data_IF_419406388890
#
_entry.id   IF_419406388890
#
_cell.length_a   1.000
_cell.length_b   1.000
_cell.length_c   1.000
_cell.angle_alpha   90.00
_cell.angle_beta   90.00
_cell.angle_gamma   90.00
#
_symmetry.space_group_name_H-M   'P 1'
#
loop_
_entity.id
_entity.type
_entity.pdbx_description
1 polymer ?
#
# COMPACT_ATOMS: atom_id res chain seq x y z
N UNK A 1 -38.47 34.88 11.60
CA UNK A 1 -37.62 33.89 10.87
C UNK A 1 -37.16 34.53 9.61
N UNK A 2 -36.87 35.49 9.26
CA UNK A 2 -37.15 36.16 7.71
C UNK A 2 -35.27 37.21 7.71
N UNK A 3 -34.77 37.70 8.82
CA UNK A 3 -33.62 38.07 8.86
C UNK A 3 -32.42 37.43 7.74
N UNK A 4 -32.61 36.19 7.58
CA UNK A 4 -31.52 35.54 7.20
C UNK A 4 -31.40 35.39 5.95
N UNK A 5 -32.77 35.70 4.92
CA UNK A 5 -33.04 35.19 3.28
C UNK A 5 -32.64 36.86 3.05
N UNK A 6 -32.73 37.40 3.79
CA UNK A 6 -32.14 39.16 2.88
C UNK A 6 -30.78 39.27 3.47
N UNK A 7 -29.83 38.26 3.86
CA UNK A 7 -28.45 38.84 4.27
C UNK A 7 -27.82 38.16 3.14
N UNK A 8 -28.09 36.93 2.58
CA UNK A 8 -28.38 36.06 1.31
C UNK A 8 -27.76 36.76 -0.14
N UNK A 9 -29.12 37.83 0.03
CA UNK A 9 -28.77 38.25 -1.75
C UNK A 9 -28.09 39.16 -1.53
N UNK A 10 -27.72 40.18 -0.95
CA UNK A 10 -26.57 41.22 -0.73
C UNK A 10 -25.11 40.88 -1.21
N UNK A 11 -25.19 39.58 -1.11
CA UNK A 11 -23.40 39.24 -1.86
C UNK A 11 -23.40 39.25 -3.09
N UNK A 12 -22.08 39.83 -3.37
CA UNK A 12 -22.33 39.74 -5.11
C UNK A 12 -22.19 38.43 -5.56
N UNK A 13 -22.61 38.23 -6.52
CA UNK A 13 -22.61 36.70 -7.38
C UNK A 13 -21.34 36.30 -7.17
N UNK A 14 -20.23 37.05 -7.04
CA UNK A 14 -18.85 36.51 -7.23
C UNK A 14 -18.71 35.58 -5.83
N UNK A 15 -19.25 36.27 -4.74
CA UNK A 15 -19.08 35.27 -3.49
C UNK A 15 -20.48 33.68 -3.15
N UNK A 16 -21.11 33.80 -4.06
CA UNK A 16 -21.50 31.98 -4.20
C UNK A 16 -20.87 31.61 -5.46
N UNK A 17 -20.01 32.04 -6.13
CA UNK A 17 -19.16 31.18 -6.88
C UNK A 17 -18.38 30.38 -6.06
N UNK A 18 -17.59 31.60 -5.37
CA UNK A 18 -16.39 31.22 -4.67
C UNK A 18 -17.16 30.28 -3.52
N UNK A 19 -17.81 30.15 -2.90
CA UNK A 19 -18.35 29.29 -1.93
C UNK A 19 -18.51 27.85 -2.14
N UNK A 20 -19.15 27.94 -3.49
CA UNK A 20 -19.47 26.81 -4.35
C UNK A 20 -18.22 26.00 -4.70
N UNK A 21 -17.07 26.73 -4.77
CA UNK A 21 -15.96 26.25 -5.61
C UNK A 21 -15.34 25.68 -4.18
N UNK A 22 -15.14 26.24 -2.93
CA UNK A 22 -14.37 25.81 -2.07
C UNK A 22 -15.31 24.45 -1.16
N UNK A 23 -16.84 24.45 -1.16
CA UNK A 23 -17.59 23.32 -0.82
C UNK A 23 -17.51 22.11 -2.02
N UNK A 24 -16.49 22.20 -3.70
CA UNK A 24 -16.64 21.31 -4.22
C UNK A 24 -15.15 20.54 -3.88
N UNK A 25 -13.92 21.64 -3.25
CA UNK A 25 -13.15 21.48 -3.06
C UNK A 25 -13.26 20.68 -1.99
N UNK A 26 -13.33 20.92 -0.93
CA UNK A 26 -14.10 20.82 0.40
C UNK A 26 -14.67 18.77 0.07
N UNK A 27 -15.18 18.53 -1.12
CA UNK A 27 -16.40 17.33 -1.27
C UNK A 27 -15.09 16.36 -1.96
N UNK A 28 -14.45 16.99 -2.75
CA UNK A 28 -13.62 16.43 -3.63
C UNK A 28 -12.36 15.66 -2.62
N UNK A 29 -12.13 16.59 -1.38
CA UNK A 29 -11.02 15.97 -0.94
C UNK A 29 -10.87 14.99 -0.07
N UNK A 30 -11.89 14.41 0.27
CA UNK A 30 -11.99 12.95 0.81
C UNK A 30 -11.68 11.63 0.10
N UNK A 31 -11.12 11.58 -0.95
CA UNK A 31 -10.31 10.52 -1.62
C UNK A 31 -9.54 10.03 -0.87
N UNK A 32 -9.75 9.81 0.29
CA UNK A 32 -8.84 8.70 0.88
C UNK A 32 -8.80 7.29 0.51
N UNK A 33 -7.55 7.27 -0.58
CA UNK A 33 -7.53 6.30 -1.37
C UNK A 33 -7.48 5.37 -0.33
N UNK A 34 -8.55 4.78 0.50
CA UNK A 34 -8.05 3.33 0.92
C UNK A 34 -8.44 2.14 -0.07
N UNK A 35 -6.68 1.67 -0.76
CA UNK A 35 -7.01 0.72 -1.35
C UNK A 35 -7.13 -0.64 -0.30
N UNK A 36 -8.78 -0.97 -0.98
CA UNK A 36 -9.31 -2.26 -0.05
C UNK A 36 -8.92 -3.14 -0.94
N UNK A 37 -7.83 -3.66 -0.45
CA UNK A 37 -6.83 -5.21 -1.20
C UNK A 37 -7.84 -6.23 -0.52
N UNK A 38 -8.63 -6.81 -1.72
CA UNK A 38 -9.70 -7.90 -1.13
C UNK A 38 -9.31 -8.66 -1.00
N UNK A 39 -8.95 -9.44 -0.22
CA UNK A 39 -8.32 -10.79 0.63
C UNK A 39 -7.98 -11.96 -0.80
N UNK A 40 -7.15 -11.81 -1.12
CA UNK A 40 -6.67 -12.46 -2.24
C UNK A 40 -5.48 -13.14 -1.78
N UNK A 41 -4.88 -13.71 -2.41
CA UNK A 41 -3.63 -14.75 -2.34
C UNK A 41 -2.75 -13.52 -1.90
N UNK A 42 -2.32 -13.10 -0.33
CA UNK A 42 -1.64 -12.01 -0.25
C UNK A 42 -0.06 -12.80 0.40
N UNK A 43 1.06 -12.90 -0.19
CA UNK A 43 2.52 -13.06 1.08
C UNK A 43 2.83 -11.80 1.10
N UNK A 44 3.01 -12.11 2.85
CA UNK A 44 3.82 -10.41 3.51
C UNK A 44 4.77 -11.61 3.98
N UNK A 45 5.65 -10.03 3.56
CA UNK A 45 6.99 -10.84 3.99
C UNK A 45 7.57 -9.46 5.39
N UNK A 46 8.33 -10.34 6.11
CA UNK A 46 8.84 -9.26 7.18
C UNK A 46 9.98 -8.56 6.88
N UNK A 47 10.64 -7.30 6.30
CA UNK A 47 11.87 -7.24 5.74
C UNK A 47 12.59 -6.17 6.52
N UNK A 48 13.87 -6.42 6.93
CA UNK A 48 14.53 -5.87 7.92
C UNK A 48 15.74 -4.75 6.84
N UNK A 49 15.77 -3.48 7.16
CA UNK A 49 16.42 -2.14 6.57
C UNK A 49 15.39 -1.64 5.70
N UNK A 50 14.28 -1.50 5.66
CA UNK A 50 13.55 -0.77 5.21
C UNK A 50 12.97 0.31 5.94
N UNK A 51 14.51 1.85 5.37
CA UNK A 51 14.84 2.93 5.74
C UNK A 51 13.90 4.20 5.51
N UNK A 52 13.71 4.06 3.99
CA UNK A 52 13.50 5.34 2.99
C UNK A 52 12.41 4.78 2.42
N UNK A 53 11.99 5.81 1.62
CA UNK A 53 10.73 5.65 0.98
C UNK A 53 10.89 5.60 -0.36
N UNK A 54 12.30 6.41 -0.80
CA UNK A 54 12.54 5.96 -2.44
C UNK A 54 13.07 4.31 -2.41
N UNK A 55 13.66 3.85 -1.42
CA UNK A 55 13.84 2.29 -1.38
C UNK A 55 13.08 1.78 -1.34
N UNK A 56 12.09 2.04 -0.85
CA UNK A 56 10.45 1.34 -0.88
C UNK A 56 9.72 1.28 -2.33
N UNK A 57 9.99 2.51 -2.98
CA UNK A 57 9.78 2.37 -4.54
C UNK A 57 10.15 1.60 -5.54
N UNK A 58 11.86 1.81 -5.20
CA UNK A 58 12.48 0.72 -6.13
C UNK A 58 12.26 -0.93 -5.74
N UNK A 59 12.34 -1.43 -4.94
CA UNK A 59 11.73 -2.28 -4.08
C UNK A 59 10.31 -2.92 -5.02
N UNK A 60 9.24 -2.23 -4.48
CA UNK A 60 8.01 -2.21 -5.37
C UNK A 60 7.96 -2.09 -7.00
N UNK A 61 9.10 -1.56 -7.32
CA UNK A 61 9.25 -1.50 -8.73
C UNK A 61 9.43 -2.53 -9.56
N UNK A 62 10.96 -3.40 -8.60
CA UNK A 62 11.37 -4.54 -8.82
C UNK A 62 10.33 -5.95 -8.43
N UNK A 63 9.73 -6.09 -7.79
CA UNK A 63 8.61 -7.15 -7.49
C UNK A 63 7.29 -7.03 -8.28
N UNK A 64 7.00 -5.57 -8.75
CA UNK A 64 5.99 -5.42 -9.76
C UNK A 64 5.84 -5.67 -11.45
N UNK A 65 7.68 -6.17 -11.64
CA UNK A 65 7.94 -6.84 -12.76
C UNK A 65 8.00 -8.28 -12.61
N UNK A 66 7.62 -9.26 -11.83
CA UNK A 66 7.10 -10.30 -11.68
C UNK A 66 5.93 -10.62 -12.38
N UNK A 67 5.46 -11.48 -13.55
CA UNK A 67 4.86 -12.04 -14.21
C UNK A 67 3.55 -12.51 -12.97
N UNK A 68 4.10 -13.19 -11.30
CA UNK A 68 3.06 -13.56 -10.70
C UNK A 68 2.41 -12.43 -9.77
N UNK A 69 2.99 -10.83 -9.95
CA UNK A 69 2.31 -10.47 -9.03
C UNK A 69 1.32 -8.87 -9.88
N UNK A 70 0.33 -8.82 -9.32
CA UNK A 70 -0.38 -7.49 -9.95
C UNK A 70 -0.04 -6.05 -8.89
N UNK A 71 0.65 -5.10 -10.07
CA UNK A 71 1.04 -4.34 -10.27
C UNK A 71 0.97 -3.46 -9.32
N UNK A 72 -0.31 -3.37 -9.09
CA UNK A 72 -1.42 -2.38 -8.04
C UNK A 72 -1.63 -3.28 -6.36
N UNK A 73 -1.13 -4.33 -6.40
CA UNK A 73 -0.83 -5.27 -5.47
C UNK A 73 0.25 -5.74 -4.71
N UNK A 74 0.82 -4.41 -4.64
CA UNK A 74 2.14 -4.42 -3.82
C UNK A 74 2.26 -3.06 -2.95
N UNK A 75 2.56 -3.40 -1.42
CA UNK A 75 2.56 -2.69 -0.46
C UNK A 75 3.82 -3.11 0.29
N UNK A 76 4.66 -2.08 0.44
CA UNK A 76 5.74 -1.41 1.52
C UNK A 76 5.33 -0.63 2.42
N UNK A 77 5.15 -1.39 3.70
CA UNK A 77 5.15 -0.26 5.06
C UNK A 77 6.43 0.06 5.65
N UNK A 78 6.64 1.14 5.55
CA UNK A 78 8.49 1.46 6.40
C UNK A 78 8.37 1.61 7.71
N UNK A 79 7.10 1.79 8.12
CA UNK A 79 7.08 2.00 9.61
C UNK A 79 7.22 0.35 10.50
N UNK A 80 6.28 -0.09 9.43
CA UNK A 80 6.28 -2.08 10.16
C UNK A 80 7.20 -2.73 9.57
N UNK A 81 7.70 -2.20 8.96
CA UNK A 81 9.14 -2.91 7.99
C UNK A 81 8.34 -4.19 6.89
N UNK A 82 7.42 -4.21 6.62
CA UNK A 82 6.45 -4.80 5.79
C UNK A 82 6.32 -5.14 4.49
N UNK A 83 6.55 -6.05 3.58
CA UNK A 83 5.57 -6.14 2.15
C UNK A 83 5.11 -6.82 1.68
N UNK A 84 3.57 -6.63 1.35
CA UNK A 84 2.79 -7.03 1.03
C UNK A 84 2.88 -7.55 -0.62
N UNK A 85 2.93 -8.56 -0.99
CA UNK A 85 2.61 -8.96 -2.20
C UNK A 85 1.15 -9.35 -2.46
N UNK A 86 0.21 -9.03 -3.33
CA UNK A 86 -1.30 -9.91 -3.65
C UNK A 86 -0.20 -10.67 -5.06
N UNK A 87 -1.07 -11.73 -4.94
CA UNK A 87 -0.41 -12.73 -6.53
C UNK A 87 -1.57 -12.39 -7.38
N UNK A 88 -1.76 -12.22 -8.25
CA UNK A 88 -2.55 -12.42 -9.66
C UNK A 88 -3.18 -13.75 -9.18
N UNK A 89 -4.51 -13.59 -9.61
CA UNK A 89 -5.94 -14.26 -9.43
C UNK A 89 -5.32 -15.97 -10.52
N UNK A 90 -4.77 -15.84 -11.46
CA UNK A 90 -4.21 -17.04 -12.30
C UNK A 90 -3.87 -17.84 -11.49
N UNK A 91 -3.02 -17.75 -9.75
CA UNK A 91 -2.18 -18.49 -9.23
C UNK A 91 -2.79 -19.52 -7.98
N UNK A 92 -3.42 -19.96 -7.85
CA UNK A 92 -4.96 -20.90 -7.00
C UNK A 92 -3.63 -21.83 -5.68
N UNK A 93 -2.53 -21.38 -6.42
CA UNK A 93 -1.28 -22.05 -5.34
C UNK A 93 0.13 -21.55 -5.11
N UNK A 94 0.96 -21.22 -4.57
CA UNK A 94 2.30 -20.91 -4.30
C UNK A 94 3.06 -21.70 -4.54
N UNK A 95 3.92 -21.90 -5.75
CA UNK A 95 4.99 -22.56 -5.93
C UNK A 95 6.01 -21.85 -5.59
N UNK A 96 6.42 -22.91 -4.59
CA UNK A 96 8.03 -21.96 -3.51
C UNK A 96 8.79 -21.73 -4.02
N UNK A 97 9.08 -21.71 -5.68
CA UNK A 97 9.40 -20.81 -6.78
C UNK A 97 9.19 -19.27 -6.68
N UNK A 98 8.10 -19.13 -6.84
CA UNK A 98 7.82 -17.99 -6.87
C UNK A 98 8.02 -17.28 -5.37
N UNK A 99 8.10 -17.61 -4.00
CA UNK A 99 8.57 -17.14 -2.84
C UNK A 99 10.11 -16.86 -3.00
N UNK A 100 11.33 -18.05 -3.66
CA UNK A 100 12.08 -18.08 -3.42
C UNK A 100 12.96 -17.27 -4.38
N UNK A 101 11.94 -16.41 -5.64
CA UNK A 101 12.00 -14.92 -6.58
C UNK A 101 11.83 -14.44 -5.91
N UNK A 102 11.29 -14.01 -4.92
CA UNK A 102 10.58 -12.48 -4.42
C UNK A 102 11.65 -12.79 -3.07
N UNK A 103 11.96 -13.45 -2.59
CA UNK A 103 12.61 -13.43 -1.56
C UNK A 103 14.44 -12.94 -2.28
N UNK A 104 14.53 -13.52 -3.45
CA UNK A 104 15.89 -12.75 -4.16
C UNK A 104 15.69 -11.48 -4.86
N UNK A 105 14.76 -11.26 -5.14
CA UNK A 105 14.54 -9.66 -5.71
C UNK A 105 14.74 -8.79 -4.06
N UNK A 106 14.09 -9.31 -2.85
CA UNK A 106 14.06 -8.29 -1.59
C UNK A 106 15.87 -8.77 -1.36
N UNK A 107 16.65 -9.12 -1.28
CA UNK A 107 17.96 -9.55 -0.56
C UNK A 107 19.01 -8.88 -1.84
N UNK A 108 18.34 -9.20 -3.34
CA UNK A 108 19.33 -8.24 -4.28
C UNK A 108 19.24 -6.55 -4.18
N UNK A 109 18.08 -6.49 -3.74
CA UNK A 109 17.48 -4.96 -3.10
C UNK A 109 18.36 -4.56 -1.83
N UNK A 110 18.93 -5.52 -1.37
CA UNK A 110 19.83 -5.05 -0.15
C UNK A 110 19.47 -5.52 1.13
N UNK A 111 17.92 -5.73 1.73
CA UNK A 111 17.10 -6.34 2.12
C UNK A 111 17.52 -7.70 2.79
N UNK A 112 17.05 -7.72 4.28
CA UNK A 112 16.95 -9.38 4.63
C UNK A 112 15.45 -9.50 5.16
N UNK A 113 14.97 -10.64 4.67
CA UNK A 113 13.40 -11.32 5.04
C UNK A 113 13.85 -12.03 6.31
N UNK A 114 12.89 -12.27 6.83
CA UNK A 114 12.51 -12.52 8.47
C UNK A 114 11.89 -13.19 8.63
N UNK A 115 10.52 -13.28 7.94
CA UNK A 115 9.57 -13.71 7.81
C UNK A 115 8.48 -13.89 7.06
N UNK A 116 7.87 -14.91 6.66
CA UNK A 116 7.01 -14.76 5.65
C UNK A 116 5.92 -15.45 5.94
N UNK A 117 4.69 -14.99 6.05
CA UNK A 117 2.85 -14.94 6.07
C UNK A 117 2.28 -15.10 5.03
N UNK A 118 1.56 -16.53 5.00
CA UNK A 118 0.70 -16.45 4.00
C UNK A 118 -0.48 -16.79 4.89
N UNK A 119 -1.70 -16.61 4.17
CA UNK A 119 -3.33 -16.80 4.67
C UNK A 119 -3.06 -16.45 6.17
N UNK A 120 -2.37 -16.26 6.92
CA UNK A 120 -2.06 -16.25 8.19
C UNK A 120 -1.51 -17.11 8.58
N UNK A 121 -0.93 -17.91 7.98
CA UNK A 121 0.13 -19.05 8.18
C UNK A 121 1.64 -18.32 8.24
N UNK A 122 2.45 -18.88 8.98
CA UNK A 122 4.15 -18.72 8.96
C UNK A 122 4.48 -19.78 7.69
N UNK A 123 5.04 -19.23 6.98
CA UNK A 123 5.86 -20.61 6.00
C UNK A 123 7.34 -20.47 6.40
N UNK A 124 8.20 -18.94 6.70
CA UNK A 124 9.45 -19.38 7.21
C UNK A 124 9.49 -18.55 8.18
N UNK A 125 10.06 -18.35 9.19
CA UNK A 125 10.61 -17.69 10.32
C UNK A 125 12.26 -17.88 10.12
N UNK A 126 13.18 -17.11 10.07
CA UNK A 126 14.72 -16.76 10.51
C UNK A 126 14.63 -16.81 11.69
N UNK A 127 14.95 -18.18 12.67
CA UNK A 127 15.09 -17.84 14.07
C UNK A 127 16.62 -17.17 14.02
N UNK A 128 16.29 -16.14 14.59
CA UNK A 128 17.87 -15.27 15.10
C UNK A 128 18.65 -16.46 16.17
N UNK A 129 19.71 -17.00 15.52
CA UNK A 129 20.31 -17.61 16.59
C UNK A 129 21.12 -16.70 17.09
N UNK A 130 20.68 -16.02 18.50
CA UNK A 130 21.99 -15.46 19.27
C UNK A 130 23.14 -16.20 19.59
N UNK A 131 24.02 -16.15 19.45
CA UNK A 131 25.13 -16.32 19.38
C UNK A 131 25.68 -14.89 20.52
N UNK A 132 25.39 -15.83 21.81
CA UNK A 132 26.30 -15.43 23.17
C UNK A 132 27.75 -15.69 22.98
#
# INVERSE_FOLDING_TARGET
MNTYHKILTLLPKWWSIVIWILVAILLCGNQLNSQTYTAGDTLTFEVKGLVCSFCAHGLSKGIGKMDYTDEKGILVDINNQIVKVVLDKKYKAIPSSIINQTIKVIQDSGYEVHKITYQNRVIMEKQLRLHF
#
